data_IF_235554114263
#
_entry.id   IF_235554114263
#
_cell.length_a   1.000
_cell.length_b   1.000
_cell.length_c   1.000
_cell.angle_alpha   90.00
_cell.angle_beta   90.00
_cell.angle_gamma   90.00
#
_symmetry.space_group_name_H-M   'P 1'
#
loop_
_entity.id
_entity.type
_entity.pdbx_description
1 polymer ?
#
# COMPACT_ATOMS: atom_id res chain seq x y z
N UNK A 1 74.81 22.97 23.74
CA UNK A 1 73.99 21.63 23.60
C UNK A 1 73.46 21.65 24.58
N UNK A 2 72.36 21.69 25.15
CA UNK A 2 71.09 21.52 24.39
C UNK A 2 69.88 22.31 24.87
N UNK A 3 69.18 22.67 23.70
CA UNK A 3 67.90 23.83 24.21
C UNK A 3 66.76 22.74 23.71
N UNK A 4 66.53 21.65 24.83
CA UNK A 4 65.02 21.36 24.71
C UNK A 4 63.54 22.19 24.90
N UNK A 5 62.97 22.44 24.02
CA UNK A 5 61.82 23.47 23.91
C UNK A 5 60.59 22.39 24.50
N UNK A 6 59.82 22.57 24.62
CA UNK A 6 58.69 21.47 25.23
C UNK A 6 57.65 20.88 23.74
N UNK A 7 57.48 19.97 23.65
CA UNK A 7 56.82 19.70 22.59
C UNK A 7 54.94 19.66 22.83
N UNK A 8 54.59 20.81 21.72
CA UNK A 8 52.99 20.59 21.87
C UNK A 8 52.03 19.72 21.88
N UNK A 9 51.36 19.33 22.46
CA UNK A 9 50.07 18.27 21.83
C UNK A 9 49.13 19.23 20.63
N UNK A 10 49.56 18.75 19.68
CA UNK A 10 48.98 19.43 18.71
C UNK A 10 48.37 17.77 18.08
N UNK A 11 47.07 18.35 17.77
CA UNK A 11 45.87 17.77 16.91
C UNK A 11 45.81 16.18 17.43
N UNK A 12 44.52 15.50 18.41
CA UNK A 12 43.85 14.85 18.04
C UNK A 12 42.68 14.89 18.16
N UNK A 13 41.57 15.79 17.18
CA UNK A 13 39.99 15.71 17.35
C UNK A 13 39.81 16.30 15.93
N UNK A 14 40.41 16.23 15.10
CA UNK A 14 39.75 15.89 13.54
C UNK A 14 38.48 15.54 13.49
N UNK A 15 37.25 16.01 14.31
CA UNK A 15 36.35 15.71 14.53
C UNK A 15 35.78 15.82 12.48
N UNK A 16 35.28 14.69 11.87
CA UNK A 16 35.20 14.68 10.39
C UNK A 16 33.81 15.26 10.21
N UNK A 17 33.70 16.63 9.66
CA UNK A 17 32.49 17.69 9.85
C UNK A 17 31.56 16.57 9.28
N UNK A 18 30.97 15.63 8.98
CA UNK A 18 30.09 15.40 8.14
C UNK A 18 29.01 16.33 7.22
N UNK A 19 29.80 16.46 6.27
CA UNK A 19 29.23 17.48 5.30
C UNK A 19 27.83 16.69 4.52
N UNK A 20 26.86 17.15 5.62
CA UNK A 20 25.30 16.49 5.44
C UNK A 20 24.59 16.80 3.61
N UNK A 21 25.68 17.65 3.16
CA UNK A 21 25.18 17.91 1.13
C UNK A 21 25.61 16.83 0.71
N UNK A 22 26.75 15.49 1.04
CA UNK A 22 27.74 14.79 0.57
C UNK A 22 26.68 13.52 1.29
N UNK A 23 26.23 13.37 2.18
CA UNK A 23 25.28 12.45 3.15
C UNK A 23 24.36 12.27 1.79
N UNK A 24 23.13 13.47 1.73
CA UNK A 24 21.91 13.83 1.07
C UNK A 24 22.28 12.58 -0.58
N UNK A 25 23.30 13.15 -0.69
CA UNK A 25 23.45 13.12 -2.68
C UNK A 25 23.93 11.23 -2.65
N UNK A 26 24.14 10.90 -1.46
CA UNK A 26 24.26 9.59 -1.32
C UNK A 26 22.79 7.98 -1.21
N UNK A 27 21.78 8.89 -0.65
CA UNK A 27 20.45 8.35 -0.54
C UNK A 27 19.67 8.07 -2.25
N UNK A 28 19.57 7.22 -2.29
CA UNK A 28 18.29 7.51 -3.67
C UNK A 28 17.48 8.61 -3.36
N UNK A 29 17.12 9.21 -4.53
CA UNK A 29 15.89 9.72 -4.99
C UNK A 29 14.62 9.43 -4.64
N UNK A 30 13.66 9.54 -3.95
CA UNK A 30 12.17 8.97 -4.32
C UNK A 30 11.49 9.21 -5.26
N UNK A 31 11.46 8.55 -6.33
CA UNK A 31 10.44 8.44 -7.41
C UNK A 31 9.28 7.80 -7.40
N UNK A 32 8.19 8.10 -7.99
CA UNK A 32 7.11 6.91 -8.47
C UNK A 32 7.39 5.60 -8.27
N UNK A 33 8.16 5.82 -9.36
CA UNK A 33 8.79 4.00 -9.50
C UNK A 33 9.28 3.46 -8.74
N UNK A 34 10.50 3.87 -8.15
CA UNK A 34 11.02 3.61 -6.94
C UNK A 34 9.74 3.16 -5.43
N UNK A 35 9.17 4.53 -5.29
CA UNK A 35 7.87 4.41 -4.15
C UNK A 35 7.63 3.17 -4.65
N UNK A 36 6.35 3.21 -5.54
CA UNK A 36 5.45 1.99 -6.26
C UNK A 36 5.76 0.23 -6.15
N UNK A 37 7.64 0.47 -6.59
CA UNK A 37 8.34 -0.63 -6.61
C UNK A 37 8.06 -1.49 -5.30
N UNK A 38 8.76 -0.53 -3.92
CA UNK A 38 9.13 -0.84 -2.84
C UNK A 38 7.55 -1.39 -2.13
N UNK A 39 6.80 -0.41 -2.32
CA UNK A 39 5.10 -0.80 -1.94
C UNK A 39 4.13 -1.81 -2.35
N UNK A 40 4.58 -1.60 -3.77
CA UNK A 40 4.14 -3.11 -4.68
C UNK A 40 4.15 -4.91 -3.85
N UNK A 41 5.55 -4.77 -3.81
CA UNK A 41 6.37 -5.61 -2.94
C UNK A 41 5.39 -6.23 -1.64
N UNK A 42 6.20 -4.85 -0.62
CA UNK A 42 5.00 -5.05 0.56
C UNK A 42 3.68 -5.42 0.45
N UNK A 43 2.87 -5.00 -0.87
CA UNK A 43 1.25 -4.99 -0.46
C UNK A 43 1.02 -6.49 -1.36
N UNK A 44 2.09 -6.83 -2.17
CA UNK A 44 1.77 -8.31 -2.35
C UNK A 44 2.64 -9.43 -1.60
N UNK A 45 3.56 -8.73 -0.62
CA UNK A 45 3.33 -10.38 0.39
C UNK A 45 2.10 -10.22 1.56
N UNK A 46 1.60 -9.34 1.60
CA UNK A 46 0.22 -8.93 2.24
C UNK A 46 -1.20 -9.62 1.62
N UNK A 47 -0.53 -9.41 0.32
CA UNK A 47 -2.10 -10.36 -0.36
C UNK A 47 -2.11 -12.03 -0.35
N UNK A 48 -0.70 -12.41 -0.28
CA UNK A 48 -0.26 -13.74 -0.62
C UNK A 48 -0.31 -14.24 1.17
N UNK A 49 0.03 -13.84 2.23
CA UNK A 49 0.37 -14.20 3.44
C UNK A 49 -0.64 -13.53 4.77
N UNK A 50 -1.49 -12.44 4.46
CA UNK A 50 -1.91 -12.06 5.50
C UNK A 50 -3.03 -12.48 5.67
N UNK A 51 -3.51 -12.89 6.71
CA UNK A 51 -5.09 -13.16 7.09
C UNK A 51 -5.81 -12.18 7.07
N UNK A 52 -7.33 -12.70 7.34
CA UNK A 52 -8.38 -11.88 7.16
C UNK A 52 -9.05 -11.48 8.92
N UNK A 53 -8.87 -9.97 8.74
CA UNK A 53 -9.04 -9.97 10.51
C UNK A 53 -10.24 -9.26 10.93
N UNK A 54 -10.93 -9.17 10.34
CA UNK A 54 -12.60 -8.93 10.52
C UNK A 54 -13.41 -9.54 9.68
N UNK A 55 -14.44 -10.11 10.67
CA UNK A 55 -15.29 -10.81 10.41
C UNK A 55 -16.42 -10.37 9.68
N UNK A 56 -16.59 -9.11 9.31
CA UNK A 56 -17.84 -8.17 8.71
C UNK A 56 -16.74 -8.53 7.09
N UNK A 57 -15.83 -8.27 6.55
CA UNK A 57 -14.62 -8.76 5.20
C UNK A 57 -15.23 -10.25 4.89
N UNK A 58 -15.31 -11.15 5.64
CA UNK A 58 -15.59 -12.78 5.41
C UNK A 58 -16.91 -12.97 5.34
N UNK A 59 -18.26 -12.27 5.85
CA UNK A 59 -19.55 -12.42 6.06
C UNK A 59 -20.20 -12.22 4.99
N UNK A 60 -19.93 -10.79 5.03
CA UNK A 60 -20.51 -9.72 4.04
C UNK A 60 -19.92 -9.20 3.07
N UNK A 61 -18.19 -9.48 2.71
CA UNK A 61 -17.83 -9.07 1.33
C UNK A 61 -17.11 -10.30 1.03
N UNK A 62 -16.71 -10.89 1.41
CA UNK A 62 -16.15 -12.38 0.48
C UNK A 62 -17.05 -13.63 -0.03
N UNK A 63 -17.62 -13.84 1.48
CA UNK A 63 -19.00 -14.53 0.92
C UNK A 63 -19.88 -14.67 0.09
N UNK A 64 -20.30 -13.39 -0.09
CA UNK A 64 -21.22 -12.71 -0.80
C UNK A 64 -20.52 -12.94 -2.10
N UNK A 65 -19.66 -12.18 -2.40
CA UNK A 65 -18.88 -12.35 -3.94
C UNK A 65 -18.41 -14.03 -3.76
N UNK A 66 -17.67 -14.54 -3.23
CA UNK A 66 -18.26 -16.18 -3.45
C UNK A 66 -19.62 -16.51 -4.53
N UNK A 67 -20.87 -16.26 -3.81
CA UNK A 67 -21.91 -16.44 -4.44
C UNK A 67 -21.89 -16.01 -5.25
N UNK A 68 -21.98 -14.44 -5.89
CA UNK A 68 -22.10 -13.91 -7.25
C UNK A 68 -20.97 -14.73 -7.97
N UNK A 69 -20.20 -14.86 -7.96
CA UNK A 69 -19.21 -15.83 -8.74
C UNK A 69 -19.60 -17.31 -9.06
N UNK A 70 -19.73 -18.18 -7.90
CA UNK A 70 -20.02 -19.26 -8.50
C UNK A 70 -21.09 -20.03 -8.01
N UNK A 71 -22.09 -19.00 -7.63
CA UNK A 71 -23.84 -19.35 -7.23
C UNK A 71 -23.67 -20.19 -6.03
N UNK A 72 -22.93 -20.25 -5.37
CA UNK A 72 -22.71 -20.94 -3.91
C UNK A 72 -22.03 -20.60 -3.28
N UNK A 73 -22.61 -20.29 -1.59
CA UNK A 73 -21.87 -19.90 -0.64
C UNK A 73 -22.94 -19.16 0.28
N UNK A 74 -22.17 -18.39 1.30
CA UNK A 74 -23.29 -17.31 2.30
C UNK A 74 -24.08 -16.04 1.50
N UNK A 75 -25.49 -15.89 1.59
CA UNK A 75 -25.38 -14.85 1.26
C UNK A 75 -26.53 -14.31 2.01
N UNK A 76 -25.29 -12.97 3.17
CA UNK A 76 -25.94 -12.30 4.06
C UNK A 76 -27.24 -11.67 4.13
N UNK A 77 -28.27 -11.44 5.09
CA UNK A 77 -28.86 -10.80 5.27
C UNK A 77 -28.89 -9.10 4.65
N UNK A 78 -27.92 -8.81 5.08
CA UNK A 78 -28.00 -7.40 5.04
C UNK A 78 -27.75 -7.14 2.94
N UNK A 79 -27.60 -8.15 2.19
CA UNK A 79 -27.51 -7.71 1.11
C UNK A 79 -28.66 -8.64 0.74
N UNK A 80 -29.63 -8.83 0.75
CA UNK A 80 -30.48 -9.39 0.91
C UNK A 80 -31.70 -8.70 0.01
N UNK A 81 -32.21 -8.60 -0.65
CA UNK A 81 -33.66 -8.04 -1.73
C UNK A 81 -34.65 -7.56 -0.61
N UNK A 82 -34.47 -8.57 0.55
CA UNK A 82 -35.80 -8.00 1.49
C UNK A 82 -35.55 -6.83 2.58
N UNK A 83 -34.10 -7.33 3.07
CA UNK A 83 -33.56 -6.12 3.99
C UNK A 83 -32.91 -5.11 3.37
N UNK A 84 -32.02 -5.09 2.60
CA UNK A 84 -31.26 -4.16 1.31
C UNK A 84 -30.78 -3.16 2.36
N UNK A 85 -30.05 -3.32 3.49
CA UNK A 85 -29.23 -2.69 4.05
C UNK A 85 -27.75 -2.29 3.36
N UNK A 86 -27.02 -3.02 2.86
CA UNK A 86 -25.91 -3.08 2.11
C UNK A 86 -26.40 -3.18 0.43
N UNK A 87 -25.56 -1.77 -0.45
CA UNK A 87 -25.60 -1.75 -1.43
C UNK A 87 -24.30 -3.04 -2.36
N UNK A 88 -24.69 -3.95 -3.13
CA UNK A 88 -24.25 -4.38 -4.36
C UNK A 88 -23.13 -3.78 -4.76
N UNK A 89 -23.36 -2.41 -4.71
CA UNK A 89 -22.06 -1.34 -6.11
C UNK A 89 -20.87 -2.08 -5.54
N UNK A 90 -20.49 -2.06 -4.28
CA UNK A 90 -19.36 -2.18 -3.69
C UNK A 90 -18.67 -4.01 -4.39
N UNK A 91 -19.46 -4.29 -3.98
CA UNK A 91 -19.17 -6.09 -4.35
C UNK A 91 -19.21 -6.38 -6.18
N UNK A 92 -20.03 -5.20 -6.68
CA UNK A 92 -19.83 -5.49 -7.98
C UNK A 92 -18.54 -4.84 -8.21
N UNK A 93 -18.02 -3.69 -7.99
CA UNK A 93 -16.20 -3.71 -8.41
C UNK A 93 -15.59 -4.80 -8.31
N UNK A 94 -15.60 -5.20 -7.11
CA UNK A 94 -14.39 -6.57 -7.05
C UNK A 94 -14.83 -7.58 -8.11
N UNK A 95 -16.47 -7.53 -8.14
CA UNK A 95 -17.18 -8.62 -8.76
C UNK A 95 -15.88 -8.66 -10.47
N UNK A 96 -16.10 -7.59 -11.16
CA UNK A 96 -15.13 -7.28 -12.44
C UNK A 96 -13.99 -7.90 -12.79
N UNK A 97 -13.72 -7.68 -11.12
CA UNK A 97 -11.92 -8.54 -11.03
C UNK A 97 -12.25 -10.26 -11.09
N UNK A 98 -12.67 -10.44 -9.75
CA UNK A 98 -13.26 -11.95 -9.17
C UNK A 98 -13.56 -12.72 -10.69
N UNK A 99 -14.66 -12.45 -11.25
CA UNK A 99 -15.53 -13.18 -12.60
C UNK A 99 -14.57 -13.57 -13.30
N UNK A 100 -13.43 -12.47 -13.75
CA UNK A 100 -12.61 -13.21 -15.13
C UNK A 100 -11.67 -14.15 -14.29
N UNK A 101 -11.10 -13.68 -13.28
CA UNK A 101 -10.40 -14.59 -12.27
C UNK A 101 -10.71 -15.91 -12.00
N UNK A 102 -11.90 -16.18 -11.87
CA UNK A 102 -12.37 -17.28 -11.46
C UNK A 102 -12.76 -18.22 -13.48
N UNK A 103 -12.95 -17.32 -13.47
CA UNK A 103 -13.43 -18.19 -15.27
C UNK A 103 -11.57 -18.93 -15.58
N UNK A 104 -10.92 -17.95 -16.05
CA UNK A 104 -9.29 -18.17 -15.91
C UNK A 104 -8.69 -19.43 -14.80
N UNK A 105 -9.25 -19.28 -13.56
CA UNK A 105 -8.96 -20.59 -12.94
C UNK A 105 -9.55 -21.86 -13.41
N UNK A 106 -11.02 -21.40 -13.68
CA UNK A 106 -12.12 -22.79 -14.02
C UNK A 106 -11.48 -23.28 -15.65
N UNK A 107 -10.73 -22.43 -16.47
CA UNK A 107 -10.08 -23.18 -17.74
C UNK A 107 -8.68 -23.53 -17.53
N UNK A 108 -8.00 -22.87 -16.56
CA UNK A 108 -7.00 -23.96 -16.13
C UNK A 108 -6.85 -25.35 -15.47
N UNK A 109 -8.02 -25.07 -14.52
CA UNK A 109 -8.22 -26.14 -13.73
C UNK A 109 -7.61 -26.28 -12.50
N UNK A 110 -7.63 -25.20 -12.04
CA UNK A 110 -7.21 -24.48 -10.73
C UNK A 110 -8.11 -24.17 -9.46
N UNK A 111 -7.75 -24.56 -8.16
CA UNK A 111 -8.40 -23.91 -7.19
C UNK A 111 -9.28 -22.91 -6.89
N UNK A 112 -10.19 -22.92 -6.91
CA UNK A 112 -11.07 -21.48 -6.80
C UNK A 112 -10.14 -20.14 -5.62
N UNK A 113 -9.56 -20.48 -4.99
CA UNK A 113 -8.43 -19.75 -4.29
C UNK A 113 -7.91 -18.69 -4.86
N UNK A 114 -7.69 -18.57 -6.34
CA UNK A 114 -6.86 -17.86 -6.97
C UNK A 114 -7.68 -16.69 -7.22
N UNK A 115 -9.04 -16.41 -7.42
CA UNK A 115 -9.96 -15.58 -7.53
C UNK A 115 -9.58 -14.94 -5.80
N UNK A 116 -10.00 -15.43 -4.88
CA UNK A 116 -9.50 -14.42 -3.88
C UNK A 116 -8.16 -13.81 -3.68
N UNK A 117 -7.11 -14.51 -4.29
CA UNK A 117 -6.10 -13.52 -4.35
C UNK A 117 -5.44 -12.61 -5.23
N UNK A 118 -6.38 -12.99 -6.48
CA UNK A 118 -6.95 -11.53 -7.39
C UNK A 118 -7.23 -10.47 -6.88
N UNK A 119 -8.38 -10.94 -6.40
CA UNK A 119 -8.91 -9.60 -5.76
C UNK A 119 -7.98 -8.58 -4.74
N UNK A 120 -7.47 -9.44 -3.49
CA UNK A 120 -6.24 -8.91 -2.82
C UNK A 120 -5.00 -8.62 -3.53
N UNK A 121 -4.86 -8.88 -4.36
CA UNK A 121 -3.53 -8.40 -5.68
C UNK A 121 -4.49 -7.35 -6.10
N UNK A 122 -5.46 -7.22 -6.50
CA UNK A 122 -5.59 -5.89 -7.07
C UNK A 122 -6.25 -4.19 -6.40
N UNK A 123 -6.41 -5.02 -4.97
CA UNK A 123 -6.70 -4.01 -4.23
C UNK A 123 -4.89 -3.64 -3.19
N UNK A 124 -4.21 -4.68 -3.41
CA UNK A 124 -3.07 -4.22 -2.93
C UNK A 124 -2.14 -3.31 -4.02
N UNK A 125 -2.50 -3.63 -5.27
CA UNK A 125 -1.52 -2.76 -6.86
C UNK A 125 -1.80 -1.15 -6.50
N UNK A 126 -4.06 -1.27 -6.35
CA UNK A 126 -4.74 0.35 -6.22
C UNK A 126 -3.98 1.25 -4.87
N UNK A 127 -3.69 0.63 -3.36
CA UNK A 127 -2.74 1.17 -2.62
C UNK A 127 -1.37 1.39 -2.62
N UNK A 128 -0.94 0.52 -3.19
CA UNK A 128 0.93 1.03 -3.91
C UNK A 128 0.53 1.93 -4.69
N UNK A 129 -0.04 1.95 -5.68
CA UNK A 129 -0.32 3.29 -6.59
C UNK A 129 -0.90 4.46 -6.14
N UNK A 130 -1.86 4.85 -5.25
CA UNK A 130 -2.44 5.30 -4.56
C UNK A 130 -1.08 6.31 -3.54
N UNK A 131 -0.39 5.56 -2.91
CA UNK A 131 0.43 6.08 -1.62
C UNK A 131 1.57 6.07 -2.53
N UNK A 132 2.12 5.72 -3.50
CA UNK A 132 3.24 6.10 -3.77
C UNK A 132 3.00 7.58 -5.35
N UNK A 133 2.25 7.53 -5.70
CA UNK A 133 1.35 9.16 -5.92
C UNK A 133 1.85 9.95 -4.32
N UNK A 134 1.36 9.76 -3.61
CA UNK A 134 1.51 10.63 -2.36
C UNK A 134 3.00 10.70 -2.17
N UNK A 135 3.94 10.12 -2.22
CA UNK A 135 5.05 9.66 -1.93
C UNK A 135 6.25 10.42 -2.91
N UNK A 136 5.49 10.64 -4.42
CA UNK A 136 5.92 11.17 -4.89
C UNK A 136 6.36 12.84 -5.28
N UNK A 137 4.60 13.65 -4.45
CA UNK A 137 4.21 14.54 -4.49
C UNK A 137 5.12 15.10 -2.98
N UNK A 138 4.94 14.24 -1.97
CA UNK A 138 6.00 14.79 -0.83
C UNK A 138 7.38 15.10 -1.51
N UNK A 139 8.08 14.14 -2.15
CA UNK A 139 9.68 14.34 -2.38
C UNK A 139 9.36 15.87 -3.19
N UNK A 140 8.95 16.30 -3.66
CA UNK A 140 8.88 17.41 -4.64
C UNK A 140 9.12 18.50 -3.29
N UNK A 141 8.69 18.19 -2.19
CA UNK A 141 8.25 19.08 -1.06
C UNK A 141 9.46 19.53 0.35
N UNK A 142 9.86 18.02 0.27
CA UNK A 142 10.95 17.47 0.95
C UNK A 142 11.31 15.94 0.86
N UNK A 143 12.34 15.79 0.59
CA UNK A 143 12.92 14.39 0.06
C UNK A 143 13.02 13.60 1.16
N UNK A 144 13.69 14.03 2.22
CA UNK A 144 13.56 13.71 3.36
C UNK A 144 12.00 12.98 4.51
N UNK A 145 11.36 13.68 4.39
CA UNK A 145 9.96 13.44 4.38
C UNK A 145 9.33 12.55 3.94
N UNK A 146 10.04 12.30 2.22
CA UNK A 146 8.94 11.34 1.38
C UNK A 146 9.99 10.07 1.67
N UNK A 147 11.25 9.72 2.10
CA UNK A 147 12.03 8.83 2.56
C UNK A 147 11.76 7.83 3.66
N UNK A 148 11.31 8.92 4.90
CA UNK A 148 10.10 8.44 5.92
C UNK A 148 8.61 7.91 5.91
N UNK A 149 7.99 8.71 4.85
CA UNK A 149 6.79 8.25 4.33
C UNK A 149 7.23 6.31 3.72
N UNK A 150 7.72 6.71 2.85
CA UNK A 150 7.78 5.13 1.42
C UNK A 150 8.24 4.12 2.92
N UNK A 151 9.11 4.16 3.96
CA UNK A 151 9.47 3.21 4.97
C UNK A 151 8.64 3.24 5.75
N UNK A 152 7.99 4.13 6.37
CA UNK A 152 7.09 3.83 7.43
C UNK A 152 5.26 3.27 6.13
N UNK A 153 5.22 3.50 5.44
CA UNK A 153 3.98 3.24 4.96
C UNK A 153 4.08 1.58 4.18
N UNK A 154 5.62 1.04 4.27
CA UNK A 154 6.11 -0.08 3.41
C UNK A 154 6.34 -0.83 4.69
N UNK A 155 6.59 -0.59 6.37
CA UNK A 155 6.98 -1.30 7.06
C UNK A 155 5.51 -1.49 8.42
N UNK A 156 4.95 -0.21 8.28
CA UNK A 156 3.81 0.14 8.73
C UNK A 156 2.58 -1.97 9.20
N UNK A 157 2.14 -2.44 10.00
CA UNK A 157 2.06 -3.27 10.42
C UNK A 157 0.01 -2.81 10.15
N UNK A 158 -0.03 -1.88 9.96
CA UNK A 158 -1.38 -1.40 10.08
C UNK A 158 -1.80 -0.98 8.24
N UNK A 159 -0.60 0.10 7.92
CA UNK A 159 -0.79 -0.77 6.26
C UNK A 159 -0.83 -1.92 5.61
N UNK A 160 -0.29 -2.98 6.16
CA UNK A 160 0.54 -4.19 5.33
C UNK A 160 -1.12 -5.02 5.74
N UNK A 161 -2.17 -4.69 7.00
CA UNK A 161 -3.41 -5.25 6.88
C UNK A 161 -4.23 -4.42 6.17
N UNK A 162 -4.48 -3.27 6.26
CA UNK A 162 -5.87 -2.92 5.51
C UNK A 162 -5.33 -2.26 4.00
N UNK A 163 -4.19 -2.56 3.51
CA UNK A 163 -3.83 -2.50 2.32
C UNK A 163 -4.67 -3.44 1.39
N UNK A 164 -4.66 -4.57 1.53
CA UNK A 164 -5.20 -6.10 1.32
C UNK A 164 -6.74 -6.13 1.38
N UNK A 165 -7.02 -5.41 2.41
CA UNK A 165 -8.45 -5.70 3.21
C UNK A 165 -9.90 -5.19 2.47
N UNK A 166 -10.63 -6.38 2.04
CA UNK A 166 -11.44 -6.06 1.43
C UNK A 166 -12.71 -5.09 1.92
N UNK A 167 -12.49 -4.38 2.34
CA UNK A 167 -13.63 -3.65 2.90
C UNK A 167 -13.74 -1.93 2.22
N UNK A 168 -14.89 -1.29 2.81
CA UNK A 168 -15.43 0.01 2.48
C UNK A 168 -14.17 0.77 2.56
N UNK A 169 -13.70 0.91 3.66
CA UNK A 169 -12.76 1.11 4.71
C UNK A 169 -11.73 1.70 3.94
N UNK A 170 -10.75 0.71 3.58
CA UNK A 170 -9.64 0.59 2.67
C UNK A 170 -10.15 0.88 1.52
N UNK A 171 -11.19 1.02 0.67
CA UNK A 171 -11.70 1.72 -0.42
C UNK A 171 -11.37 3.33 -0.49
N UNK A 172 -12.04 3.47 0.54
CA UNK A 172 -11.76 5.19 1.30
C UNK A 172 -10.44 5.51 1.76
N UNK A 173 -9.57 4.26 2.15
CA UNK A 173 -8.32 5.21 2.20
C UNK A 173 -7.73 5.46 1.20
N UNK A 174 -7.67 4.10 -0.19
CA UNK A 174 -7.33 4.72 -0.94
C UNK A 174 -7.50 6.54 -1.74
N UNK A 175 -9.09 6.53 -1.51
CA UNK A 175 -9.44 7.91 -2.13
C UNK A 175 -8.74 8.80 -1.78
N UNK A 176 -8.94 8.93 -0.14
CA UNK A 176 -8.44 10.21 0.42
C UNK A 176 -7.08 9.65 0.23
N UNK A 177 -6.01 9.24 0.03
CA UNK A 177 -4.55 9.11 0.13
C UNK A 177 -4.29 9.72 -1.61
N UNK A 178 -5.15 9.44 -2.25
CA UNK A 178 -5.38 10.06 -3.84
C UNK A 178 -5.33 11.86 -3.98
N UNK A 179 -6.59 11.27 -3.46
CA UNK A 179 -7.08 13.33 -2.78
C UNK A 179 -5.82 13.97 -2.40
N UNK A 180 -4.97 13.15 -1.24
CA UNK A 180 -4.03 14.47 -0.50
C UNK A 180 -3.06 14.32 -1.85
N UNK A 181 -3.06 13.47 -2.16
CA UNK A 181 -1.83 13.51 -3.46
C UNK A 181 -1.83 14.57 -4.36
N UNK A 182 -3.40 14.31 -5.10
CA UNK A 182 -3.48 15.43 -5.84
C UNK A 182 -3.91 16.86 -5.39
N UNK A 183 -3.90 17.00 -4.10
CA UNK A 183 -3.89 18.05 -3.37
C UNK A 183 -2.71 18.68 -3.68
N UNK A 184 -1.83 17.73 -3.11
CA UNK A 184 -0.42 18.69 -3.42
C UNK A 184 0.00 18.81 -4.35
N UNK A 185 -0.54 17.94 -5.67
CA UNK A 185 -0.18 18.35 -7.14
C UNK A 185 -0.47 19.23 -7.42
N UNK A 186 -1.15 20.14 -6.97
CA UNK A 186 -2.05 21.40 -7.64
C UNK A 186 -3.19 20.69 -8.50
N UNK A 187 -3.45 19.97 -8.41
CA UNK A 187 -4.63 18.72 -9.64
C UNK A 187 -5.92 18.94 -8.86
N UNK A 188 -6.79 20.27 -7.84
CA UNK A 188 -8.21 19.97 -7.35
C UNK A 188 -8.98 19.41 -8.24
N UNK A 189 -8.70 19.11 -9.45
CA UNK A 189 -9.99 18.59 -10.42
C UNK A 189 -9.89 17.00 -10.23
N UNK A 190 -8.94 16.53 -9.39
CA UNK A 190 -8.68 14.70 -9.55
C UNK A 190 -9.00 15.04 -7.99
N UNK A 191 -9.09 15.85 -7.09
CA UNK A 191 -8.98 15.40 -5.73
C UNK A 191 -10.58 15.39 -5.08
#
# INVERSE_FOLDING_TARGET
DDDAAPSNPAEDSAGKSRDPELSRNRLPRVTFANAFSILAIARLISALFNIVHDCDETFNFWEPLHYLVHGTGLQTWEHSPEFALRSYLYLGLHYAVAKPSAVLASALSLPRVYAFHAVRIALGVVSAHAEAWLCAEVAKIDMNASRILVMTAAFSAGMFAAATAFLPSSFAMYCVTCAAAASLAGKHAVA
#
